data_IF_520705635352
#
_entry.id   IF_520705635352
#
_cell.length_a   1.000
_cell.length_b   1.000
_cell.length_c   1.000
_cell.angle_alpha   90.00
_cell.angle_beta   90.00
_cell.angle_gamma   90.00
#
_symmetry.space_group_name_H-M   'P 1'
#
loop_
_entity.id
_entity.type
_entity.pdbx_description
1 polymer ?
#
# COMPACT_ATOMS: atom_id res chain seq x y z
N UNK A 1 5.71 3.57 5.27
CA UNK A 1 6.05 2.64 6.27
C UNK A 1 5.76 2.82 7.87
N UNK A 2 6.21 3.98 8.15
CA UNK A 2 6.13 3.80 9.68
C UNK A 2 4.66 4.12 10.15
N UNK A 3 3.77 4.69 9.12
CA UNK A 3 2.76 4.95 9.80
C UNK A 3 1.79 3.95 9.84
N UNK A 4 1.69 2.85 8.93
CA UNK A 4 1.28 1.86 9.38
C UNK A 4 1.64 0.90 10.82
N UNK A 5 2.91 0.91 11.02
CA UNK A 5 3.67 0.40 12.38
C UNK A 5 2.97 1.01 13.64
N UNK A 6 2.88 1.95 13.35
CA UNK A 6 2.49 2.88 14.55
C UNK A 6 0.87 2.65 14.71
N UNK A 7 -0.01 2.80 13.24
CA UNK A 7 -1.63 2.38 13.72
C UNK A 7 -1.78 1.24 14.10
N UNK A 8 -0.76 -0.02 14.08
CA UNK A 8 -1.07 -1.53 14.66
C UNK A 8 -0.18 -1.34 15.34
N UNK A 9 0.36 -1.04 15.53
CA UNK A 9 0.82 -1.43 17.07
C UNK A 9 -0.16 -0.58 18.10
N UNK A 10 -0.58 0.59 18.05
CA UNK A 10 -1.80 1.48 18.38
C UNK A 10 -2.67 0.86 18.76
N UNK A 11 -3.31 -0.09 17.64
CA UNK A 11 -4.62 -1.08 17.56
C UNK A 11 -4.29 -2.65 18.36
N UNK A 12 -3.26 -2.77 18.66
CA UNK A 12 -2.51 -4.07 19.05
C UNK A 12 -2.75 -3.30 20.97
N UNK A 13 -2.07 -2.41 21.09
CA UNK A 13 -2.12 -1.64 22.61
C UNK A 13 -3.76 -1.69 22.89
N UNK A 14 -4.39 -0.73 22.31
CA UNK A 14 -5.86 -0.45 22.29
C UNK A 14 -6.73 -1.51 22.85
N UNK A 15 -6.36 -2.87 22.04
CA UNK A 15 -7.75 -3.60 21.84
C UNK A 15 -7.13 -4.91 23.11
N UNK A 16 -6.13 -4.77 23.43
CA UNK A 16 -5.34 -6.13 23.87
C UNK A 16 -5.19 -6.97 22.95
N UNK A 17 -4.74 -6.99 21.73
CA UNK A 17 -4.39 -8.45 21.02
C UNK A 17 -3.06 -8.18 20.51
N UNK A 18 -2.52 -8.84 20.60
CA UNK A 18 -1.30 -9.15 20.31
C UNK A 18 -1.26 -10.77 19.12
N UNK A 19 -0.24 -10.62 18.45
CA UNK A 19 0.22 -11.97 17.55
C UNK A 19 1.14 -13.19 18.13
N UNK A 20 1.74 -12.64 19.08
CA UNK A 20 2.49 -13.75 20.09
C UNK A 20 2.70 -13.73 21.13
N UNK A 21 2.56 -14.69 22.22
CA UNK A 21 2.70 -15.11 23.39
C UNK A 21 3.08 -14.29 24.12
N UNK A 22 4.79 -14.44 23.67
CA UNK A 22 5.22 -13.42 24.81
C UNK A 22 4.69 -11.81 24.88
N UNK A 23 4.59 -11.03 24.02
CA UNK A 23 4.02 -9.95 24.21
C UNK A 23 2.64 -10.16 24.98
N UNK A 24 1.69 -11.46 24.58
CA UNK A 24 0.39 -10.98 25.60
C UNK A 24 1.03 -11.15 26.99
N UNK A 25 1.73 -11.96 27.58
CA UNK A 25 1.86 -12.05 28.32
C UNK A 25 2.79 -11.13 29.51
N UNK A 26 3.29 -10.19 28.40
CA UNK A 26 4.12 -8.99 28.65
C UNK A 26 3.26 -8.08 29.28
N UNK A 27 2.21 -7.83 28.92
CA UNK A 27 1.19 -6.88 28.06
C UNK A 27 -0.24 -7.61 28.90
N UNK A 28 -0.32 -8.45 30.29
CA UNK A 28 -1.23 -8.77 30.80
C UNK A 28 -1.86 -10.38 30.73
N UNK A 29 -1.65 -11.12 30.08
CA UNK A 29 -1.36 -12.54 29.49
C UNK A 29 -1.82 -13.31 28.71
N UNK A 30 -1.99 -14.10 28.60
CA UNK A 30 -1.95 -15.38 27.20
C UNK A 30 -3.13 -14.94 26.97
N UNK A 31 -4.75 -14.21 27.31
CA UNK A 31 -6.12 -14.27 27.06
C UNK A 31 -5.54 -13.26 26.06
N UNK A 32 -4.72 -12.17 25.83
CA UNK A 32 -4.41 -11.09 24.68
C UNK A 32 -3.97 -11.36 24.09
N UNK A 33 -3.26 -12.79 23.55
CA UNK A 33 -2.84 -13.58 22.23
C UNK A 33 -4.34 -14.44 21.91
N UNK A 34 -4.75 -13.13 20.91
CA UNK A 34 -5.62 -13.34 19.72
C UNK A 34 -6.07 -12.49 18.86
N UNK A 35 -6.75 -13.39 17.60
CA UNK A 35 -6.69 -11.96 16.47
C UNK A 35 -7.76 -11.12 16.72
N UNK A 36 -7.20 -9.89 16.29
CA UNK A 36 -8.43 -8.88 16.24
C UNK A 36 -8.59 -8.47 14.83
N UNK A 37 -9.87 -7.86 14.75
CA UNK A 37 -10.20 -8.06 13.31
C UNK A 37 -9.84 -6.66 12.29
N UNK A 38 -9.53 -5.00 13.73
CA UNK A 38 -8.92 -4.02 13.22
C UNK A 38 -7.66 -3.93 12.96
N UNK A 39 -6.95 -4.88 13.96
CA UNK A 39 -5.42 -5.45 13.54
C UNK A 39 -4.77 -5.78 12.32
N UNK A 40 -5.91 -7.19 12.24
CA UNK A 40 -5.72 -7.68 10.54
C UNK A 40 -6.05 -6.68 9.41
N UNK A 41 -6.95 -6.11 9.68
CA UNK A 41 -7.40 -4.64 8.36
C UNK A 41 -6.32 -3.96 8.36
N UNK A 42 -5.59 -3.53 9.49
CA UNK A 42 -4.69 -2.73 9.09
C UNK A 42 -2.93 -3.72 8.33
N UNK A 43 -3.34 -4.76 8.84
CA UNK A 43 -2.13 -5.76 8.07
C UNK A 43 -2.26 -6.08 6.82
N UNK A 44 -3.47 -6.54 6.22
CA UNK A 44 -4.12 -6.34 4.51
C UNK A 44 -3.85 -5.04 4.39
N UNK A 45 -3.79 -3.90 4.47
CA UNK A 45 -3.60 -2.49 4.10
C UNK A 45 -2.10 -2.62 4.30
N UNK A 46 -1.53 -2.83 5.15
CA UNK A 46 0.14 -2.43 4.83
C UNK A 46 0.59 -3.84 3.64
N UNK A 47 0.11 -4.99 3.83
CA UNK A 47 0.42 -5.66 2.79
C UNK A 47 0.67 -5.69 1.31
N UNK A 48 -1.00 -5.09 1.23
CA UNK A 48 -1.66 -4.65 -0.05
C UNK A 48 -0.63 -3.28 -0.76
N UNK A 49 -0.39 -2.15 0.40
CA UNK A 49 1.03 -1.26 0.06
C UNK A 49 2.21 -1.84 -0.43
N UNK A 50 2.62 -2.61 0.22
CA UNK A 50 3.92 -3.54 -0.22
C UNK A 50 3.52 -3.97 -1.68
N UNK A 51 2.76 -4.69 -1.86
CA UNK A 51 2.44 -4.90 -3.07
C UNK A 51 2.51 -3.98 -4.57
N UNK A 52 2.48 -3.29 -4.06
CA UNK A 52 1.64 -1.86 -4.82
C UNK A 52 2.94 -0.83 -4.76
N UNK A 53 3.31 -0.56 -3.86
CA UNK A 53 4.45 1.10 -3.85
C UNK A 53 5.61 0.20 -4.39
N UNK A 54 6.17 -1.00 -3.79
CA UNK A 54 7.55 -1.73 -4.58
C UNK A 54 7.73 -1.54 -6.02
N UNK A 55 6.63 -2.11 -6.34
CA UNK A 55 6.88 -2.46 -8.10
C UNK A 55 6.59 -1.11 -8.47
N UNK A 56 5.79 -0.05 -8.30
CA UNK A 56 5.92 1.50 -8.52
C UNK A 56 7.16 2.05 -8.26
N UNK A 57 8.10 1.80 -7.10
CA UNK A 57 9.20 2.45 -7.01
C UNK A 57 10.11 1.54 -8.11
N UNK A 58 10.31 0.57 -8.33
CA UNK A 58 10.76 -0.21 -9.52
C UNK A 58 10.57 0.30 -10.53
N UNK A 59 9.07 0.54 -11.35
CA UNK A 59 9.13 0.86 -12.64
C UNK A 59 9.25 2.84 -12.33
N UNK A 60 8.84 2.78 -11.83
CA UNK A 60 9.19 5.03 -11.88
C UNK A 60 10.46 4.92 -11.56
N UNK A 61 11.29 4.37 -11.01
CA UNK A 61 12.69 4.24 -11.13
C UNK A 61 13.73 4.43 -12.97
N UNK A 62 13.01 2.94 -13.07
CA UNK A 62 13.59 2.92 -14.42
C UNK A 62 12.44 3.78 -15.63
N UNK A 63 11.22 4.22 -15.67
CA UNK A 63 10.43 5.11 -16.44
C UNK A 63 11.64 6.29 -16.30
N UNK A 64 11.74 6.45 -15.07
CA UNK A 64 12.41 8.22 -15.00
C UNK A 64 13.76 8.56 -15.40
N UNK A 65 14.63 6.74 -16.09
CA UNK A 65 15.81 7.14 -16.78
C UNK A 65 16.03 7.01 -18.07
N UNK A 66 14.26 6.81 -18.69
CA UNK A 66 13.87 6.94 -19.83
C UNK A 66 13.52 8.01 -21.02
N UNK A 67 13.62 9.64 -19.94
CA UNK A 67 13.63 10.50 -20.54
C UNK A 67 12.16 10.94 -20.79
N UNK A 68 11.59 10.66 -19.75
CA UNK A 68 10.17 10.89 -20.52
C UNK A 68 9.57 12.30 -20.07
N UNK A 69 8.31 12.78 -20.97
CA UNK A 69 8.12 13.79 -20.96
C UNK A 69 7.86 14.08 -19.53
N UNK A 70 8.42 15.64 -18.68
CA UNK A 70 8.29 15.47 -17.27
C UNK A 70 6.90 15.93 -16.82
N UNK A 71 6.15 16.23 -17.43
CA UNK A 71 4.98 16.88 -17.26
C UNK A 71 4.21 15.12 -17.13
N UNK A 72 4.22 14.06 -18.08
CA UNK A 72 3.53 12.72 -17.80
C UNK A 72 3.68 12.35 -16.98
N UNK A 73 5.21 12.34 -16.72
CA UNK A 73 5.67 11.71 -15.98
C UNK A 73 5.11 12.36 -14.39
N UNK A 74 5.44 13.40 -13.63
CA UNK A 74 4.91 13.87 -12.93
C UNK A 74 2.93 13.48 -12.73
N UNK A 75 1.95 13.80 -13.89
CA UNK A 75 1.06 13.07 -13.69
C UNK A 75 0.73 11.65 -13.58
N UNK A 76 1.51 10.47 -13.70
CA UNK A 76 1.38 9.15 -13.27
C UNK A 76 2.18 9.11 -11.48
N UNK A 77 2.75 9.94 -11.34
CA UNK A 77 3.05 9.97 -9.71
C UNK A 77 2.22 10.35 -8.79
N UNK A 78 1.32 11.42 -9.55
CA UNK A 78 0.34 11.77 -8.58
C UNK A 78 -1.13 11.23 -8.36
N UNK A 79 -1.37 10.62 -9.88
CA UNK A 79 -2.69 9.65 -9.93
C UNK A 79 -1.77 8.52 -9.10
N UNK A 80 -1.08 7.71 -8.83
CA UNK A 80 -0.59 6.76 -8.16
C UNK A 80 -0.36 7.14 -6.59
N UNK A 81 0.34 8.43 -6.06
CA UNK A 81 -0.13 8.72 -5.00
C UNK A 81 -1.25 9.14 -4.16
N UNK A 82 -1.91 9.49 -5.21
CA UNK A 82 -3.13 10.27 -4.43
C UNK A 82 -4.17 9.00 -5.04
N UNK A 83 -3.65 8.21 -5.17
CA UNK A 83 -4.56 6.93 -5.60
C UNK A 83 -4.27 5.65 -4.65
N UNK A 84 -3.22 5.80 -3.95
CA UNK A 84 -2.54 4.99 -2.82
C UNK A 84 -3.22 5.75 -1.46
N UNK A 85 -3.31 7.23 -1.60
CA UNK A 85 -4.15 7.54 -0.22
C UNK A 85 -5.35 7.44 0.13
N UNK A 86 -6.18 7.61 -0.88
CA UNK A 86 -7.40 7.34 -1.04
C UNK A 86 -8.21 6.00 -0.58
N UNK A 87 -6.97 4.74 -1.44
CA UNK A 87 -7.37 3.43 -1.38
C UNK A 87 -6.84 3.14 0.42
N UNK A 88 -5.74 3.60 1.01
CA UNK A 88 -5.78 3.62 2.75
C UNK A 88 -6.62 4.39 3.48
N UNK A 89 -7.10 5.37 2.93
CA UNK A 89 -7.86 6.03 3.41
C UNK A 89 -9.54 4.82 3.79
N UNK A 90 -9.86 4.28 2.39
CA UNK A 90 -11.18 3.71 2.39
C UNK A 90 -10.92 2.47 3.03
N UNK A 91 -9.54 2.32 3.17
CA UNK A 91 -9.09 0.54 4.08
C UNK A 91 -9.61 0.90 5.41
N UNK A 92 -8.71 2.28 5.83
CA UNK A 92 -9.25 1.89 7.32
C UNK A 92 -10.46 2.35 7.97
N UNK A 93 -11.25 3.59 7.09
CA UNK A 93 -12.39 3.91 7.56
C UNK A 93 -13.23 3.69 7.51
N UNK A 94 -13.90 1.80 6.84
CA UNK A 94 -14.43 0.87 6.67
C UNK A 94 -15.15 1.70 5.57
N UNK A 95 -15.09 2.67 4.14
CA UNK A 95 -15.65 2.79 3.39
C UNK A 95 -16.34 2.17 2.73
N UNK A 96 -17.91 2.42 2.31
CA UNK A 96 -18.60 1.65 1.63
C UNK A 96 -17.86 1.06 -0.31
N UNK A 97 -18.39 -0.16 -0.33
CA UNK A 97 -17.66 -0.55 -1.83
C UNK A 97 -18.51 0.11 -2.59
N UNK A 98 -18.04 0.50 -4.07
CA UNK A 98 -16.76 0.10 -3.86
C UNK A 98 -15.55 0.96 -3.78
N UNK A 99 -15.52 1.94 -2.93
CA UNK A 99 -14.42 2.83 -2.89
C UNK A 99 -13.16 2.59 -3.10
N UNK A 100 -12.89 1.31 -2.33
CA UNK A 100 -11.47 1.20 -2.05
C UNK A 100 -10.59 0.22 -3.83
N UNK A 101 -12.09 -0.77 -4.05
CA UNK A 101 -11.57 -1.25 -5.31
C UNK A 101 -11.00 -0.15 -6.86
N UNK A 102 -11.95 0.67 -6.44
CA UNK A 102 -11.67 2.11 -7.64
C UNK A 102 -10.53 2.54 -7.38
N UNK A 103 -9.88 3.13 -5.86
CA UNK A 103 -8.96 3.77 -5.71
C UNK A 103 -7.40 2.99 -6.25
N UNK A 104 -8.01 1.61 -5.95
CA UNK A 104 -6.95 0.56 -6.26
C UNK A 104 -6.75 0.06 -7.93
N UNK A 105 -7.93 0.46 -8.70
CA UNK A 105 -7.50 0.27 -9.66
C UNK A 105 -7.15 1.78 -10.61
N UNK A 106 -7.40 2.30 -10.32
CA UNK A 106 -7.00 4.36 -10.62
C UNK A 106 -5.44 4.04 -10.13
N UNK A 107 -4.97 3.85 -8.97
CA UNK A 107 -3.23 3.60 -8.81
C UNK A 107 -2.68 2.88 -10.12
N UNK A 108 -3.33 2.15 -10.32
CA UNK A 108 -2.53 1.15 -10.74
C UNK A 108 -2.88 0.96 -12.08
N UNK A 109 -3.40 2.27 -13.30
CA UNK A 109 -3.45 3.13 -14.34
C UNK A 109 -2.02 3.65 -15.14
N UNK A 110 -1.29 4.16 -13.84
CA UNK A 110 0.04 4.45 -14.19
C UNK A 110 1.23 3.57 -14.14
N UNK A 111 0.84 2.63 -12.98
CA UNK A 111 2.06 1.15 -13.36
C UNK A 111 1.85 0.40 -14.99
N UNK A 112 0.26 0.18 -15.02
CA UNK A 112 0.75 -0.24 -16.45
C UNK A 112 1.30 0.95 -17.54
N UNK A 113 0.73 1.79 -17.67
CA UNK A 113 1.55 2.60 -18.61
C UNK A 113 2.48 2.79 -18.79
N UNK A 114 3.34 3.32 -17.66
CA UNK A 114 4.79 2.75 -17.23
C UNK A 114 5.50 1.55 -18.06
N UNK A 115 5.17 0.15 -17.59
CA UNK A 115 5.56 -0.78 -17.67
C UNK A 115 5.03 -1.04 -19.11
N UNK A 116 4.29 -0.96 -19.81
CA UNK A 116 3.99 -0.88 -21.39
C UNK A 116 5.06 0.09 -22.64
N UNK A 117 5.06 1.68 -21.80
CA UNK A 117 6.19 2.64 -21.95
C UNK A 117 7.78 1.64 -21.88
N UNK A 118 8.17 0.94 -20.82
CA UNK A 118 9.10 0.18 -20.50
C UNK A 118 9.54 -1.03 -21.81
N UNK A 119 8.45 -1.56 -21.82
CA UNK A 119 8.77 -2.63 -22.80
C UNK A 119 8.84 -1.90 -24.07
N UNK A 120 7.94 -1.13 -25.07
CA UNK A 120 8.05 -0.92 -26.00
C UNK A 120 9.54 -0.09 -26.52
N UNK A 121 10.13 0.72 -25.32
CA UNK A 121 11.33 1.08 -25.22
C UNK A 121 12.17 0.10 -25.69
N UNK A 122 12.17 -0.66 -24.81
CA UNK A 122 13.37 -1.96 -25.02
C UNK A 122 12.87 -2.54 -26.18
N UNK A 123 11.54 -3.05 -26.75
CA UNK A 123 11.50 -3.89 -27.93
C UNK A 123 11.88 -3.00 -29.09
N UNK A 124 12.02 -1.80 -29.16
CA UNK A 124 12.11 -0.72 -30.01
C UNK A 124 13.70 -0.48 -30.52
N UNK A 125 14.39 -0.75 -29.29
CA UNK A 125 15.54 -0.62 -29.22
C UNK A 125 16.75 -1.90 -29.58
N UNK A 126 15.71 -2.98 -29.72
CA UNK A 126 16.63 -3.91 -30.26
C UNK A 126 16.53 -4.36 -31.74
#
# INVERSE_FOLDING_TARGET
MGQYARLLNGLKFYNQAFANPEDALRNGGLQYYRDDPDVERCRRAHRNDMENIFPFLFLGAIYSMLDPNPTVARIHFLIFLVGRIVHTVAYLLKLKAPTRSVAYSVAQMPCFSMALQILFTIVMRW
#
